data_IF_253858366608
#
_entry.id   IF_253858366608
#
_cell.length_a   1.000
_cell.length_b   1.000
_cell.length_c   1.000
_cell.angle_alpha   90.00
_cell.angle_beta   90.00
_cell.angle_gamma   90.00
#
_symmetry.space_group_name_H-M   'P 1'
#
loop_
_entity.id
_entity.type
_entity.pdbx_description
1 polymer ?
#
# COMPACT_ATOMS: atom_id res chain seq x y z
N UNK A 1 3.30 -1.41 23.59
CA UNK A 1 2.40 -1.70 22.48
C UNK A 1 1.37 -2.46 21.92
N UNK A 2 0.30 -3.05 22.71
CA UNK A 2 -0.70 -4.42 22.03
C UNK A 2 -0.32 -4.46 20.81
N UNK A 3 -0.78 -6.14 20.59
CA UNK A 3 -0.96 -6.74 19.54
C UNK A 3 -1.88 -6.11 18.19
N UNK A 4 -2.62 -5.51 18.99
CA UNK A 4 -3.37 -5.20 18.29
C UNK A 4 -3.22 -3.47 18.10
N UNK A 5 -3.12 -3.02 18.41
CA UNK A 5 -1.85 -1.34 17.96
C UNK A 5 -0.92 -1.72 17.15
N UNK A 6 -0.48 -2.68 17.12
CA UNK A 6 0.69 -2.97 15.97
C UNK A 6 0.54 -2.88 14.66
N UNK A 7 -0.79 -4.15 14.86
CA UNK A 7 -1.81 -4.73 13.43
C UNK A 7 -2.10 -3.57 12.98
N UNK A 8 -2.79 -2.96 13.52
CA UNK A 8 -3.37 -1.51 13.26
C UNK A 8 -2.35 -0.58 12.28
N UNK A 9 -1.46 -0.23 13.47
CA UNK A 9 -0.43 0.81 13.00
C UNK A 9 0.55 0.35 11.30
N UNK A 10 0.35 -1.10 11.45
CA UNK A 10 1.19 -1.73 10.36
C UNK A 10 0.03 -1.61 9.11
N UNK A 11 -0.93 -1.79 9.41
CA UNK A 11 -2.15 -1.88 7.52
C UNK A 11 -2.54 -0.23 7.96
N UNK A 12 -2.24 0.68 8.70
CA UNK A 12 -2.38 2.13 8.12
C UNK A 12 -0.92 2.37 7.55
N UNK A 13 0.09 1.75 7.74
CA UNK A 13 0.93 2.13 7.32
C UNK A 13 1.91 3.11 7.83
N UNK A 14 1.72 3.26 9.19
CA UNK A 14 2.25 4.42 9.98
C UNK A 14 3.30 3.98 10.99
N UNK A 15 4.20 2.71 10.96
CA UNK A 15 5.33 2.12 11.63
C UNK A 15 6.29 2.56 10.80
N UNK A 16 7.61 3.08 11.66
CA UNK A 16 8.65 3.00 10.74
C UNK A 16 9.13 1.54 10.46
N UNK A 17 10.49 1.42 9.14
CA UNK A 17 10.78 0.61 8.46
C UNK A 17 10.91 -1.01 9.13
N UNK A 18 11.72 -0.55 10.45
CA UNK A 18 12.23 -1.42 11.48
C UNK A 18 10.76 -2.27 12.11
N UNK A 19 9.99 -1.16 12.65
CA UNK A 19 8.96 -1.70 13.29
C UNK A 19 7.83 -2.69 11.91
N UNK A 20 8.15 -2.11 10.69
CA UNK A 20 7.20 -2.55 9.83
C UNK A 20 7.58 -3.77 9.96
N UNK A 21 9.21 -4.32 9.25
CA UNK A 21 9.72 -5.53 8.52
C UNK A 21 9.42 -6.20 10.31
N UNK A 22 9.51 -6.13 11.23
CA UNK A 22 9.54 -7.10 12.37
C UNK A 22 7.94 -7.48 12.50
N UNK A 23 6.44 -6.52 11.87
CA UNK A 23 5.70 -6.92 12.22
C UNK A 23 5.30 -8.35 10.76
N UNK A 24 6.01 -7.85 9.01
CA UNK A 24 6.16 -8.19 8.06
C UNK A 24 6.33 -9.77 8.48
N UNK A 25 7.39 -9.89 9.51
CA UNK A 25 8.09 -11.80 9.89
C UNK A 25 7.22 -12.04 10.68
N UNK A 26 6.37 -11.20 11.79
CA UNK A 26 5.51 -12.13 12.73
C UNK A 26 4.34 -12.30 12.01
N UNK A 27 3.93 -11.88 10.60
CA UNK A 27 3.15 -12.60 10.18
C UNK A 27 3.07 -14.00 9.08
N UNK A 28 4.21 -13.88 8.86
CA UNK A 28 5.10 -15.45 8.57
C UNK A 28 5.08 -16.17 9.41
N UNK A 29 5.07 -15.69 10.73
CA UNK A 29 5.82 -16.82 11.72
C UNK A 29 4.38 -17.13 12.87
N UNK A 30 3.19 -15.94 12.83
CA UNK A 30 2.15 -16.22 14.18
C UNK A 30 0.84 -16.14 13.98
N UNK A 31 -0.16 -16.94 13.31
CA UNK A 31 -1.13 -17.33 12.68
C UNK A 31 -1.94 -15.88 13.36
N UNK A 32 -1.76 -15.56 15.07
CA UNK A 32 -2.16 -14.67 15.85
C UNK A 32 -1.96 -13.02 15.32
N UNK A 33 -1.02 -12.93 14.78
CA UNK A 33 -0.56 -11.58 14.28
C UNK A 33 -1.18 -11.42 12.56
N UNK A 34 -1.50 -12.77 11.70
CA UNK A 34 -1.96 -12.71 10.38
C UNK A 34 -3.52 -12.33 10.81
N UNK A 35 -4.14 -13.21 11.86
CA UNK A 35 -5.72 -12.61 12.00
C UNK A 35 -6.05 -11.50 12.33
N UNK A 36 -5.22 -10.62 13.35
CA UNK A 36 -5.39 -9.36 13.75
C UNK A 36 -4.89 -8.46 12.47
N UNK A 37 -4.20 -8.68 11.42
CA UNK A 37 -3.87 -7.49 10.30
C UNK A 37 -5.17 -8.04 9.54
N UNK A 38 -4.93 -8.77 9.20
CA UNK A 38 -6.64 -9.29 7.70
C UNK A 38 -7.91 -8.77 8.67
N UNK A 39 -8.50 -9.03 10.23
CA UNK A 39 -9.28 -8.06 10.61
C UNK A 39 -9.08 -6.31 10.19
N UNK A 40 -8.32 -5.94 10.31
CA UNK A 40 -8.25 -4.56 10.52
C UNK A 40 -7.88 -3.93 9.28
N UNK A 41 -7.61 -4.59 8.18
CA UNK A 41 -7.81 -4.72 6.53
C UNK A 41 -9.25 -4.54 6.32
N UNK A 42 -9.65 -5.58 6.69
CA UNK A 42 -11.23 -5.49 6.24
C UNK A 42 -12.48 -4.59 6.93
N UNK A 43 -12.00 -3.83 7.54
CA UNK A 43 -12.39 -2.60 8.70
C UNK A 43 -12.17 -1.55 8.07
N UNK A 44 -11.16 -1.63 7.25
CA UNK A 44 -10.58 -0.43 6.95
C UNK A 44 -10.84 -0.51 4.99
N UNK A 45 -11.11 -1.20 4.84
CA UNK A 45 -11.67 -1.81 3.59
C UNK A 45 -12.94 -0.82 3.07
N UNK A 46 -13.79 -0.56 3.78
CA UNK A 46 -14.91 0.45 3.23
C UNK A 46 -14.46 2.15 3.01
N UNK A 47 -13.40 2.54 4.03
CA UNK A 47 -12.54 3.54 4.54
C UNK A 47 -11.80 3.96 3.04
N UNK A 48 -10.84 2.68 2.17
CA UNK A 48 -9.96 3.18 1.33
C UNK A 48 -10.52 3.59 -0.25
N UNK A 49 -10.51 4.20 -0.77
CA UNK A 49 -10.68 4.45 -2.37
C UNK A 49 -10.79 3.16 -2.55
N UNK A 50 -11.21 2.80 -3.43
CA UNK A 50 -11.26 1.65 -4.51
C UNK A 50 -9.75 1.68 -4.94
N UNK A 51 -9.18 0.26 -4.93
CA UNK A 51 -7.78 0.33 -5.55
C UNK A 51 -8.14 0.30 -6.95
N UNK A 52 -7.45 2.05 -7.93
CA UNK A 52 -7.43 2.53 -8.92
C UNK A 52 -6.70 1.42 -9.77
N UNK A 53 -7.94 1.02 -10.68
CA UNK A 53 -7.66 -0.32 -11.38
C UNK A 53 -7.23 0.87 -12.56
N UNK A 54 -5.59 1.31 -12.49
CA UNK A 54 -5.13 1.38 -13.47
C UNK A 54 -5.24 0.77 -14.95
N UNK A 55 -6.49 0.85 -15.60
CA UNK A 55 -6.51 1.07 -17.05
C UNK A 55 -6.31 2.89 -17.44
N UNK A 56 -5.62 3.34 -17.37
CA UNK A 56 -5.15 4.33 -18.05
C UNK A 56 -4.51 3.70 -19.21
N UNK A 57 -5.05 3.25 -20.36
CA UNK A 57 -4.53 3.39 -21.41
C UNK A 57 -4.36 5.05 -21.67
N UNK A 58 -2.75 5.40 -21.20
CA UNK A 58 -2.83 6.74 -21.93
C UNK A 58 -2.72 6.86 -23.19
N UNK A 59 -3.50 7.38 -23.59
CA UNK A 59 -3.54 7.86 -24.92
C UNK A 59 -2.77 8.48 -25.87
N UNK A 60 -1.72 9.37 -25.22
CA UNK A 60 -0.99 10.16 -25.34
C UNK A 60 0.23 9.00 -25.05
N UNK A 61 1.22 8.90 -26.17
CA UNK A 61 2.42 8.72 -26.20
C UNK A 61 3.38 9.25 -25.59
N UNK A 62 4.13 9.13 -24.88
CA UNK A 62 5.21 10.02 -24.19
C UNK A 62 6.15 10.54 -25.37
N UNK A 63 6.27 9.76 -26.64
CA UNK A 63 7.14 10.24 -27.33
C UNK A 63 6.61 11.88 -28.27
N UNK A 64 5.35 11.85 -27.95
CA UNK A 64 4.44 13.07 -28.65
C UNK A 64 5.06 14.43 -27.47
N UNK A 65 4.82 13.94 -26.57
CA UNK A 65 4.87 14.67 -25.75
C UNK A 65 6.56 15.22 -25.04
N UNK A 66 7.47 14.12 -25.31
CA UNK A 66 8.65 14.87 -25.47
C UNK A 66 9.00 15.59 -26.35
N UNK A 67 8.81 15.49 -27.92
CA UNK A 67 9.05 16.04 -29.15
C UNK A 67 8.73 17.58 -28.62
N UNK A 68 7.09 17.53 -27.96
CA UNK A 68 6.38 18.95 -27.97
C UNK A 68 7.58 19.58 -26.57
N UNK A 69 7.65 19.08 -25.82
CA UNK A 69 8.24 19.66 -24.26
C UNK A 69 9.87 20.19 -24.72
N UNK A 70 10.81 19.74 -25.28
CA UNK A 70 11.90 19.61 -25.77
C UNK A 70 12.47 20.41 -26.83
N UNK A 71 11.80 20.41 -27.55
CA UNK A 71 11.67 21.33 -28.78
C UNK A 71 12.52 20.69 -30.07
N UNK A 72 12.75 19.36 -30.04
CA UNK A 72 13.45 18.47 -31.05
C UNK A 72 12.62 17.71 -32.26
N UNK A 73 12.27 19.50 -33.01
CA UNK A 73 12.25 19.34 -34.52
C UNK A 73 13.00 20.37 -35.13
#
# INVERSE_FOLDING_TARGET
MTIDERAFAFVLGSLDDLAAADVAEEIGQSNRMRERVSYWRRQLAPLMPPPVEEVFENPVSWDEVEAVVFGQL
#
